data_IF_623908524897
#
_entry.id   IF_623908524897
#
_cell.length_a   1.000
_cell.length_b   1.000
_cell.length_c   1.000
_cell.angle_alpha   90.00
_cell.angle_beta   90.00
_cell.angle_gamma   90.00
#
_symmetry.space_group_name_H-M   'P 1'
#
loop_
_entity.id
_entity.type
_entity.pdbx_description
1 polymer ?
#
# COMPACT_ATOMS: atom_id res chain seq x y z
N UNK A 1 -16.26 1.48 -4.23
CA UNK A 1 -15.51 1.97 -3.07
C UNK A 1 -14.27 1.78 -3.22
N UNK A 2 -13.59 3.16 -2.93
CA UNK A 2 -12.14 3.63 -3.13
C UNK A 2 -11.92 3.86 -1.85
N UNK A 3 -11.01 3.76 -1.40
CA UNK A 3 -10.49 4.53 0.37
C UNK A 3 -9.20 3.53 0.90
N UNK A 4 -9.09 3.66 2.44
CA UNK A 4 -8.04 2.95 2.88
C UNK A 4 -8.51 1.90 3.87
N UNK A 5 -7.64 1.25 4.31
CA UNK A 5 -8.00 0.34 5.55
C UNK A 5 -6.43 0.36 6.56
N UNK A 6 -6.93 0.86 7.83
CA UNK A 6 -5.25 1.47 8.23
C UNK A 6 -4.73 0.35 9.31
N UNK A 7 -3.28 0.50 10.00
CA UNK A 7 -2.78 -0.52 10.57
C UNK A 7 -3.45 -1.24 11.45
N UNK A 8 -4.29 -0.19 12.06
CA UNK A 8 -5.34 -0.91 13.36
C UNK A 8 -6.38 -1.90 13.24
N UNK A 9 -6.53 -2.04 11.52
CA UNK A 9 -7.52 -2.84 11.33
C UNK A 9 -7.65 -4.42 11.59
N UNK A 10 -5.97 -5.20 12.07
CA UNK A 10 -5.66 -6.07 12.56
C UNK A 10 -6.43 -6.84 13.91
N UNK A 11 -6.48 -5.89 14.80
CA UNK A 11 -7.42 -5.97 15.99
C UNK A 11 -9.07 -6.68 16.00
N UNK A 12 -9.23 -6.13 14.12
CA UNK A 12 -10.51 -6.74 13.84
C UNK A 12 -10.23 -7.99 14.13
N UNK A 13 -9.52 -8.80 13.30
CA UNK A 13 -9.59 -10.20 13.17
C UNK A 13 -8.78 -11.05 14.33
N UNK A 14 -7.67 -9.95 15.14
CA UNK A 14 -7.01 -10.66 15.92
C UNK A 14 -6.98 -9.79 17.01
N UNK A 15 -8.02 -10.24 18.18
CA UNK A 15 -8.38 -9.54 19.34
C UNK A 15 -7.47 -9.68 20.28
N UNK A 16 -6.54 -10.57 20.36
CA UNK A 16 -5.48 -9.99 21.40
C UNK A 16 -4.84 -9.31 21.75
N UNK A 17 -4.65 -8.76 20.10
CA UNK A 17 -3.86 -7.31 19.97
C UNK A 17 -4.67 -5.65 20.42
N UNK A 18 -3.58 -5.22 20.89
CA UNK A 18 -4.49 -3.45 22.16
C UNK A 18 -3.75 -2.68 21.13
N UNK A 19 -4.36 -2.78 19.91
CA UNK A 19 -3.36 -1.79 19.04
C UNK A 19 -3.91 0.09 19.53
N UNK A 20 -2.73 0.92 19.41
CA UNK A 20 -3.40 2.37 20.51
C UNK A 20 -4.22 2.95 18.86
N UNK A 21 -4.64 3.71 19.69
CA UNK A 21 -6.18 4.79 18.90
C UNK A 21 -5.23 5.56 17.80
N UNK A 22 -5.93 6.15 16.75
CA UNK A 22 -5.08 6.55 15.66
C UNK A 22 -6.18 8.09 15.97
N UNK A 23 -5.87 8.94 15.21
CA UNK A 23 -6.28 10.08 15.24
C UNK A 23 -7.39 9.76 13.83
N UNK A 24 -6.88 8.91 12.71
CA UNK A 24 -7.76 8.38 11.82
C UNK A 24 -8.61 7.45 12.31
N UNK A 25 -9.33 7.20 11.02
CA UNK A 25 -10.36 5.93 11.10
C UNK A 25 -9.25 5.06 10.96
N UNK A 26 -10.19 3.44 11.49
CA UNK A 26 -9.91 2.70 11.16
C UNK A 26 -9.75 2.30 9.67
N UNK A 27 -10.79 2.78 9.24
CA UNK A 27 -11.21 2.17 7.69
C UNK A 27 -11.95 3.46 6.94
N UNK A 28 -11.77 4.55 6.09
CA UNK A 28 -12.52 5.19 5.17
C UNK A 28 -12.60 5.15 3.53
N UNK A 29 -14.17 4.75 3.17
CA UNK A 29 -14.57 4.24 1.79
C UNK A 29 -15.34 5.14 1.55
N UNK A 30 -14.71 5.57 -0.40
CA UNK A 30 -15.93 6.39 -0.45
C UNK A 30 -16.56 5.79 -1.51
N UNK A 31 -18.08 5.62 -1.75
CA UNK A 31 -18.48 5.47 -2.85
C UNK A 31 -18.50 6.49 -4.00
N UNK A 32 -17.86 5.38 -5.38
CA UNK A 32 -18.10 6.76 -6.51
C UNK A 32 -19.11 6.01 -7.21
N UNK A 33 -20.13 6.41 -7.90
CA UNK A 33 -20.61 6.33 -9.14
C UNK A 33 -20.20 7.32 -10.28
N UNK A 34 -19.49 7.93 -10.63
CA UNK A 34 -19.30 8.43 -11.57
C UNK A 34 -17.56 8.38 -11.62
N UNK A 35 -16.98 7.53 -12.65
CA UNK A 35 -15.28 7.32 -12.92
C UNK A 35 -15.04 7.44 -14.27
N UNK A 36 -13.87 7.78 -13.63
CA UNK A 36 -12.99 8.63 -15.46
C UNK A 36 -11.93 7.12 -15.35
N UNK A 37 -11.69 6.44 -16.06
CA UNK A 37 -10.97 5.39 -16.57
C UNK A 37 -9.87 5.83 -17.83
N UNK A 38 -8.76 6.05 -17.18
CA UNK A 38 -7.23 6.03 -18.61
C UNK A 38 -6.79 5.28 -18.70
N UNK A 39 -7.00 3.88 -20.27
CA UNK A 39 -5.87 2.69 -20.60
C UNK A 39 -4.59 3.93 -21.44
N UNK A 40 -3.93 3.61 -20.35
CA UNK A 40 -1.92 4.52 -20.67
C UNK A 40 -1.85 3.31 -22.28
N UNK A 41 -2.33 2.35 -21.93
CA UNK A 41 -2.03 1.43 -23.14
C UNK A 41 -2.43 1.60 -24.31
N UNK A 42 -3.81 1.84 -24.13
CA UNK A 42 -4.13 1.94 -25.22
C UNK A 42 -4.81 3.47 -25.68
N UNK A 43 -4.37 4.55 -25.14
CA UNK A 43 -4.96 6.10 -25.01
C UNK A 43 -6.45 5.97 -24.87
N UNK A 44 -6.53 5.38 -24.41
CA UNK A 44 -8.58 5.82 -24.26
C UNK A 44 -8.84 6.16 -22.88
N UNK A 45 -9.91 6.92 -22.97
CA UNK A 45 -9.87 7.48 -21.76
C UNK A 45 -11.77 7.14 -22.01
N UNK A 46 -12.30 6.23 -20.38
CA UNK A 46 -13.52 5.59 -20.84
C UNK A 46 -14.34 6.66 -19.33
N UNK A 47 -15.56 6.96 -19.85
CA UNK A 47 -16.33 7.64 -18.59
C UNK A 47 -17.92 6.57 -18.73
N UNK A 48 -17.27 6.48 -17.32
CA UNK A 48 -18.30 5.70 -16.92
C UNK A 48 -19.37 6.16 -15.67
N UNK A 49 -20.62 6.04 -15.27
CA UNK A 49 -21.59 6.41 -14.84
C UNK A 49 -22.28 5.19 -14.24
N UNK A 50 -22.45 4.84 -12.91
CA UNK A 50 -23.25 3.77 -12.76
C UNK A 50 -24.43 4.35 -11.78
N UNK A 51 -25.53 4.29 -12.27
CA UNK A 51 -26.89 4.64 -11.89
C UNK A 51 -27.83 3.36 -11.37
N UNK A 52 -28.60 3.83 -10.17
CA UNK A 52 -29.44 2.95 -9.45
C UNK A 52 -30.50 2.61 -10.62
N UNK A 53 -31.11 1.06 -9.94
CA UNK A 53 -32.18 -0.10 -11.09
C UNK A 53 -33.55 0.87 -10.69
N UNK A 54 -34.09 1.91 -9.43
CA UNK A 54 -35.14 2.01 -9.65
C UNK A 54 -35.49 2.96 -10.76
N UNK A 55 -36.44 3.39 -11.35
CA UNK A 55 -37.02 4.45 -12.19
C UNK A 55 -36.20 4.55 -13.65
N UNK A 56 -35.78 3.20 -13.86
CA UNK A 56 -34.34 3.22 -14.89
C UNK A 56 -34.57 4.06 -16.25
N UNK A 57 -35.69 4.92 -16.63
CA UNK A 57 -35.80 5.31 -17.77
C UNK A 57 -35.29 7.16 -17.15
N UNK A 58 -35.93 7.47 -16.00
CA UNK A 58 -35.43 8.51 -15.65
C UNK A 58 -33.64 8.78 -15.33
N UNK A 59 -33.63 7.40 -14.23
CA UNK A 59 -32.00 7.31 -14.34
C UNK A 59 -31.23 7.05 -15.65
N UNK A 60 -31.16 6.63 -16.24
CA UNK A 60 -30.65 6.54 -17.73
C UNK A 60 -30.64 7.69 -18.36
N UNK A 61 -31.32 8.61 -18.23
CA UNK A 61 -31.04 9.76 -18.96
C UNK A 61 -30.23 10.85 -17.87
N UNK A 62 -30.47 10.57 -16.40
CA UNK A 62 -29.71 11.67 -15.85
C UNK A 62 -28.49 10.99 -16.09
N UNK A 63 -27.87 9.62 -16.17
CA UNK A 63 -26.64 9.25 -16.47
C UNK A 63 -25.78 9.52 -17.87
N UNK A 64 -26.51 9.89 -18.72
CA UNK A 64 -26.33 10.63 -20.26
C UNK A 64 -25.77 11.58 -19.98
N UNK A 65 -26.89 12.46 -19.02
CA UNK A 65 -26.25 14.07 -19.01
C UNK A 65 -25.18 13.97 -18.20
N UNK A 66 -25.12 13.71 -17.39
CA UNK A 66 -23.95 13.49 -16.44
C UNK A 66 -22.45 12.79 -17.08
N UNK A 67 -22.89 11.77 -17.91
CA UNK A 67 -21.32 11.19 -19.34
C UNK A 67 -20.82 13.04 -20.08
N UNK A 68 -22.61 13.38 -20.21
CA UNK A 68 -22.06 14.72 -21.39
C UNK A 68 -21.00 15.68 -20.49
N UNK A 69 -21.89 16.22 -18.92
CA UNK A 69 -21.00 16.77 -18.48
C UNK A 69 -19.66 16.75 -17.87
N UNK A 70 -19.44 15.22 -17.67
CA UNK A 70 -18.03 14.83 -17.40
C UNK A 70 -17.28 14.95 -18.99
N UNK A 71 -17.29 14.80 -20.20
CA UNK A 71 -16.78 15.03 -21.33
C UNK A 71 -16.54 16.41 -21.48
N UNK A 72 -17.44 17.49 -21.32
CA UNK A 72 -17.15 18.44 -21.43
C UNK A 72 -16.39 19.09 -20.88
N UNK A 73 -16.58 18.76 -19.16
CA UNK A 73 -15.47 18.68 -17.89
C UNK A 73 -13.70 18.97 -18.91
N UNK A 74 -14.12 18.03 -19.24
CA UNK A 74 -12.63 17.00 -20.16
C UNK A 74 -12.07 18.20 -21.29
N UNK A 75 -12.74 18.19 -22.20
CA UNK A 75 -12.49 18.84 -23.31
C UNK A 75 -11.97 20.26 -23.20
N UNK A 76 -12.83 20.87 -22.41
CA UNK A 76 -12.81 22.38 -21.76
C UNK A 76 -11.91 22.37 -20.62
N UNK A 77 -10.62 22.31 -20.00
CA UNK A 77 -10.55 22.04 -18.77
C UNK A 77 -9.69 23.28 -18.45
N UNK A 78 -10.17 23.97 -17.16
CA UNK A 78 -9.77 24.95 -16.50
C UNK A 78 -7.93 24.57 -16.52
N UNK A 79 -7.61 26.20 -16.45
CA UNK A 79 -5.90 26.22 -16.83
C UNK A 79 -5.13 25.45 -15.19
N UNK A 80 -4.25 24.16 -15.02
CA UNK A 80 -3.99 23.77 -14.51
C UNK A 80 -2.94 25.28 -13.32
N UNK A 81 -3.62 25.12 -12.16
CA UNK A 81 -2.87 25.70 -11.19
C UNK A 81 -1.28 25.90 -11.38
N UNK A 82 -0.66 26.79 -10.94
CA UNK A 82 1.03 26.73 -11.03
C UNK A 82 1.07 25.99 -9.66
N UNK A 83 2.35 24.98 -10.05
CA UNK A 83 2.84 24.71 -8.90
C UNK A 83 3.70 25.89 -7.84
N UNK A 84 3.34 26.08 -6.88
CA UNK A 84 3.98 26.40 -5.61
C UNK A 84 4.49 25.87 -4.90
N UNK A 85 5.82 26.69 -4.85
CA UNK A 85 6.66 25.34 -3.62
C UNK A 85 6.85 26.47 -2.86
N UNK A 86 6.65 25.91 -1.62
CA UNK A 86 6.72 26.93 0.05
C UNK A 86 8.26 26.29 0.01
N UNK A 87 9.57 26.66 -0.45
CA UNK A 87 10.54 26.51 0.21
C UNK A 87 10.84 26.06 1.30
N UNK A 88 10.17 26.24 2.47
CA UNK A 88 10.46 25.78 3.83
C UNK A 88 10.04 25.50 4.64
N UNK A 89 9.42 24.27 4.34
CA UNK A 89 8.91 22.71 4.96
C UNK A 89 9.82 22.38 5.74
N UNK A 90 9.70 22.50 6.82
CA UNK A 90 10.89 21.33 7.57
C UNK A 90 10.20 20.38 8.29
N UNK A 91 10.23 19.35 8.75
CA UNK A 91 9.82 18.08 9.20
C UNK A 91 10.66 18.40 10.28
N UNK A 92 9.57 17.63 11.49
CA UNK A 92 9.77 17.50 13.01
C UNK A 92 9.60 15.90 13.20
N UNK A 93 10.50 15.04 13.94
CA UNK A 93 10.55 13.77 13.95
C UNK A 93 9.63 13.53 15.83
N UNK A 94 9.14 12.59 15.10
CA UNK A 94 8.54 12.36 17.01
C UNK A 94 9.42 11.87 17.65
N UNK A 95 10.71 11.37 16.91
CA UNK A 95 11.69 10.63 18.16
C UNK A 95 12.96 11.57 18.02
N UNK A 96 13.79 11.48 18.85
CA UNK A 96 15.20 11.90 18.51
C UNK A 96 16.12 10.68 18.05
N UNK A 97 17.33 11.09 17.26
CA UNK A 97 17.91 9.88 16.78
C UNK A 97 18.42 8.28 18.07
N UNK A 98 18.66 8.88 19.49
CA UNK A 98 19.14 8.24 20.22
C UNK A 98 17.54 7.35 20.83
N UNK A 99 16.27 7.38 20.89
CA UNK A 99 15.61 7.21 20.88
C UNK A 99 14.99 5.91 19.98
N UNK A 100 15.10 6.60 18.59
CA UNK A 100 15.23 5.37 17.78
C UNK A 100 16.08 4.37 17.42
N UNK A 101 17.52 4.99 17.95
CA UNK A 101 18.37 3.86 17.93
C UNK A 101 18.00 2.61 19.32
N UNK A 102 17.73 3.35 20.58
CA UNK A 102 17.26 2.42 21.08
C UNK A 102 15.99 1.44 21.22
N UNK A 103 14.95 1.86 20.47
CA UNK A 103 13.68 1.25 19.81
C UNK A 103 14.41 0.05 18.80
N UNK A 104 15.55 0.52 18.13
CA UNK A 104 16.01 -0.81 17.35
C UNK A 104 17.24 -1.91 18.22
N UNK A 105 17.54 -1.21 19.29
CA UNK A 105 18.26 -1.63 20.14
C UNK A 105 17.62 -3.04 20.90
N UNK A 106 16.06 -2.54 21.44
CA UNK A 106 15.20 -3.26 22.27
C UNK A 106 14.93 -4.30 21.01
N UNK A 107 13.95 -4.01 20.13
CA UNK A 107 14.06 -5.01 18.76
C UNK A 107 15.15 -6.00 18.51
N UNK A 108 16.12 -5.71 18.30
CA UNK A 108 17.25 -6.90 18.44
C UNK A 108 17.11 -7.80 19.63
N UNK A 109 17.03 -7.35 21.20
CA UNK A 109 16.80 -8.25 22.01
C UNK A 109 16.00 -9.33 21.97
N UNK A 110 14.33 -8.66 21.68
CA UNK A 110 13.43 -9.63 20.99
C UNK A 110 13.69 -10.91 19.99
N UNK A 111 14.81 -10.49 19.10
CA UNK A 111 14.96 -11.17 18.21
C UNK A 111 16.10 -12.35 19.07
N UNK A 112 16.92 -11.76 19.93
CA UNK A 112 18.09 -12.88 20.26
C UNK A 112 17.46 -13.56 21.28
N UNK A 113 16.37 -13.00 22.01
CA UNK A 113 15.45 -14.04 23.07
C UNK A 113 14.71 -15.19 22.22
N UNK A 114 14.52 -14.76 20.73
CA UNK A 114 13.90 -15.86 19.87
C UNK A 114 12.24 -15.30 19.95
N UNK A 115 11.56 -14.48 20.15
CA UNK A 115 10.22 -14.21 20.67
C UNK A 115 10.36 -14.08 18.62
N UNK A 116 10.90 -13.39 18.17
CA UNK A 116 10.51 -13.13 16.49
C UNK A 116 11.56 -13.31 15.57
N UNK A 117 11.76 -13.39 14.48
CA UNK A 117 12.59 -13.57 13.20
C UNK A 117 12.95 -12.06 12.81
N UNK A 118 11.86 -11.20 12.84
CA UNK A 118 11.93 -10.21 12.18
C UNK A 118 10.72 -8.93 12.20
N UNK A 119 11.29 -7.90 12.96
CA UNK A 119 10.30 -6.68 12.95
C UNK A 119 10.82 -5.42 12.46
N UNK A 120 9.62 -4.70 12.28
CA UNK A 120 9.80 -3.43 11.10
C UNK A 120 9.44 -2.34 12.22
N UNK A 121 10.01 -1.45 13.08
CA UNK A 121 9.79 -0.43 13.58
C UNK A 121 10.04 0.83 13.04
N UNK A 122 8.91 2.30 13.47
CA UNK A 122 8.93 3.01 12.38
C UNK A 122 9.19 4.47 13.66
N UNK A 123 9.02 5.26 12.76
CA UNK A 123 8.91 6.42 12.87
C UNK A 123 8.34 7.98 12.54
N UNK A 124 7.52 8.58 13.00
CA UNK A 124 6.67 9.73 12.18
C UNK A 124 7.55 10.94 11.95
N UNK A 125 7.37 11.70 11.13
CA UNK A 125 7.47 12.79 10.62
C UNK A 125 6.34 13.89 10.92
N UNK A 126 6.25 15.22 11.38
CA UNK A 126 5.34 15.94 11.33
C UNK A 126 5.48 17.33 10.61
N UNK A 127 5.21 18.10 10.10
CA UNK A 127 5.21 19.27 9.45
C UNK A 127 3.23 20.26 9.59
N UNK A 128 3.54 21.46 9.39
CA UNK A 128 2.58 22.16 9.26
C UNK A 128 2.59 22.67 7.99
N UNK A 129 1.04 22.63 7.02
CA UNK A 129 1.30 22.43 5.66
C UNK A 129 -0.07 23.35 5.49
N UNK A 130 -0.29 24.76 4.85
CA UNK A 130 -1.58 25.26 4.34
C UNK A 130 -2.09 24.51 3.05
N UNK A 131 -1.51 24.20 1.86
CA UNK A 131 -1.27 23.70 0.94
C UNK A 131 -2.30 22.62 0.69
N UNK A 132 -2.45 22.46 -0.46
CA UNK A 132 -3.05 20.93 -0.60
C UNK A 132 -1.56 20.10 -1.65
N UNK A 133 -1.40 18.90 -0.93
CA UNK A 133 -0.72 17.68 -1.23
C UNK A 133 -1.06 17.61 -2.66
N UNK A 134 -2.09 18.03 -3.87
CA UNK A 134 -2.04 17.51 -5.01
C UNK A 134 -0.85 18.01 -5.81
N UNK A 135 -0.24 19.04 -5.59
CA UNK A 135 0.88 19.63 -6.37
C UNK A 135 2.53 19.07 -5.58
N UNK A 136 2.38 17.91 -4.22
CA UNK A 136 3.56 17.46 -3.85
C UNK A 136 3.08 15.82 -4.49
N UNK A 137 2.16 15.25 -4.80
CA UNK A 137 1.82 14.34 -5.75
C UNK A 137 2.02 14.36 -7.43
N UNK A 138 1.67 15.50 -7.73
CA UNK A 138 1.96 15.88 -9.14
C UNK A 138 3.23 15.68 -9.14
N UNK A 139 4.44 16.20 -8.50
CA UNK A 139 5.90 16.19 -8.76
C UNK A 139 6.43 14.86 -8.55
N UNK A 140 5.69 13.79 -7.16
CA UNK A 140 6.08 11.95 -7.24
C UNK A 140 5.72 11.68 -8.34
N UNK A 141 4.76 11.65 -8.55
CA UNK A 141 3.95 11.04 -10.27
C UNK A 141 5.12 11.23 -11.25
N UNK A 142 6.44 12.41 -11.30
CA UNK A 142 7.18 12.08 -12.53
C UNK A 142 8.32 12.03 -11.77
N UNK A 143 9.07 12.23 -10.92
CA UNK A 143 9.93 12.08 -10.26
C UNK A 143 10.47 11.07 -9.18
N UNK A 144 9.61 9.89 -9.00
CA UNK A 144 9.55 8.65 -8.85
C UNK A 144 7.89 7.87 -8.57
N UNK A 145 7.93 7.81 -9.95
CA UNK A 145 6.45 6.78 -10.53
C UNK A 145 6.81 5.35 -9.92
N UNK A 146 5.89 4.62 -9.33
CA UNK A 146 5.43 3.20 -8.70
C UNK A 146 4.14 2.90 -9.28
N UNK A 147 4.31 1.71 -9.08
CA UNK A 147 2.79 0.64 -9.67
C UNK A 147 1.73 1.76 -9.27
N UNK A 148 1.14 1.72 -8.04
CA UNK A 148 0.55 2.51 -7.32
C UNK A 148 0.72 3.47 -7.45
N UNK A 149 0.21 4.39 -7.80
CA UNK A 149 0.20 5.90 -7.27
C UNK A 149 -1.07 6.36 -6.84
N UNK A 150 -1.28 7.37 -5.85
CA UNK A 150 -2.95 7.16 -5.15
C UNK A 150 -3.21 8.73 -4.63
N UNK A 151 -3.76 9.69 -5.25
CA UNK A 151 -4.09 10.54 -3.99
C UNK A 151 -5.83 10.45 -3.98
N UNK A 152 -5.96 10.65 -2.88
CA UNK A 152 -7.31 10.84 -2.20
C UNK A 152 -7.64 12.02 -1.17
N UNK A 153 -8.83 12.27 -1.38
CA UNK A 153 -9.61 14.02 -0.76
C UNK A 153 -10.85 13.27 -0.11
N UNK A 154 -10.70 12.73 0.95
CA UNK A 154 -11.93 12.43 2.31
C UNK A 154 -12.16 13.80 3.43
N UNK A 155 -13.26 13.95 2.45
CA UNK A 155 -13.28 15.56 3.27
C UNK A 155 -12.76 16.24 4.00
N UNK A 156 -12.03 16.16 3.15
CA UNK A 156 -10.62 17.60 3.08
C UNK A 156 -9.49 17.08 4.17
N UNK A 157 -8.97 15.94 4.55
CA UNK A 157 -7.99 15.00 4.44
C UNK A 157 -7.49 14.82 3.06
N UNK A 158 -6.34 14.59 2.95
CA UNK A 158 -5.53 14.44 1.87
C UNK A 158 -4.53 12.82 2.66
N UNK A 159 -4.50 12.00 1.58
CA UNK A 159 -3.64 11.23 0.85
C UNK A 159 -2.69 11.20 -0.16
N UNK A 160 -1.62 10.95 -0.33
CA UNK A 160 -1.08 10.99 -1.07
C UNK A 160 0.09 9.72 -1.06
N UNK A 161 0.30 8.73 -1.90
CA UNK A 161 1.31 7.38 -2.01
C UNK A 161 1.35 7.26 -2.99
N UNK A 162 3.40 6.60 -3.21
CA UNK A 162 3.50 6.20 -4.12
C UNK A 162 4.20 4.70 -4.06
N UNK A 163 3.28 4.04 -3.41
CA UNK A 163 3.55 2.44 -3.34
C UNK A 163 4.19 1.98 -4.10
N UNK A 164 5.29 1.00 -4.07
CA UNK A 164 5.61 -0.40 -5.16
C UNK A 164 5.12 -1.60 -5.19
N UNK A 165 4.21 -1.77 -3.85
CA UNK A 165 4.02 -2.71 -3.39
C UNK A 165 2.58 -3.68 -2.98
N UNK A 166 1.96 -4.33 -3.93
CA UNK A 166 0.48 -4.96 -3.99
C UNK A 166 0.85 -5.49 -2.43
N UNK A 167 -0.57 -5.35 -2.09
CA UNK A 167 -0.94 -6.09 -0.28
C UNK A 167 -1.52 -6.97 -1.17
N UNK A 168 -2.99 -7.06 -1.77
CA UNK A 168 -3.65 -8.26 -2.09
C UNK A 168 -4.58 -8.19 -2.95
N UNK A 169 -4.31 -8.57 -4.26
CA UNK A 169 -5.81 -8.47 -5.49
C UNK A 169 -6.32 -9.72 -5.33
N UNK A 170 -7.81 -9.01 -5.74
CA UNK A 170 -8.72 -10.53 -5.93
C UNK A 170 -9.43 -10.45 -6.87
N UNK A 171 -9.14 -10.64 -8.60
CA UNK A 171 -9.96 -10.93 -8.75
C UNK A 171 -10.26 -11.87 -10.25
N UNK A 172 -12.14 -12.15 -10.00
CA UNK A 172 -12.66 -13.39 -10.19
C UNK A 172 -12.18 -14.53 -9.25
N UNK A 173 -12.59 -14.26 -8.34
CA UNK A 173 -12.21 -15.29 -7.06
C UNK A 173 -10.79 -15.83 -7.10
N UNK A 174 -9.83 -15.33 -7.39
CA UNK A 174 -8.44 -15.68 -7.61
C UNK A 174 -7.52 -14.29 -6.55
N UNK A 175 -7.37 -15.14 -5.58
CA UNK A 175 -6.14 -14.25 -4.92
C UNK A 175 -4.66 -14.19 -5.29
N UNK A 176 -3.94 -12.99 -5.48
CA UNK A 176 -2.68 -12.85 -5.49
C UNK A 176 -1.94 -12.04 -4.43
N UNK A 177 -0.85 -12.28 -4.35
CA UNK A 177 0.17 -10.93 -3.34
C UNK A 177 1.77 -11.67 -4.48
N UNK A 178 1.99 -10.27 -3.98
CA UNK A 178 3.83 -10.17 -5.13
C UNK A 178 4.57 -10.15 -3.46
N UNK A 179 5.29 -11.10 -2.80
CA UNK A 179 6.12 -10.83 -2.27
C UNK A 179 7.74 -9.83 -3.18
N UNK A 180 7.91 -8.89 -2.86
CA UNK A 180 9.23 -8.85 -3.17
C UNK A 180 10.45 -8.69 -1.95
N UNK A 181 11.57 -8.76 -2.54
CA UNK A 181 12.86 -8.53 -1.78
C UNK A 181 14.11 -8.47 -2.39
N UNK A 182 15.00 -8.08 -1.78
CA UNK A 182 16.22 -7.75 -2.32
C UNK A 182 16.30 -7.07 -3.59
N UNK A 183 17.16 -6.26 -3.74
CA UNK A 183 17.54 -4.86 -4.17
C UNK A 183 18.73 -4.58 -4.68
N UNK A 184 18.95 -4.54 -6.28
CA UNK A 184 20.03 -4.06 -6.63
C UNK A 184 19.69 -2.53 -7.85
N UNK A 185 20.30 -1.73 -7.82
CA UNK A 185 20.66 -0.64 -8.67
C UNK A 185 20.46 -1.21 -10.48
N UNK A 186 20.24 -0.58 -11.32
CA UNK A 186 20.13 -0.57 -12.57
C UNK A 186 21.67 -0.98 -13.10
N UNK A 187 22.37 -1.06 -14.00
CA UNK A 187 23.73 -1.25 -14.27
C UNK A 187 23.60 -0.24 -15.73
N UNK A 188 24.65 0.36 -16.05
CA UNK A 188 25.00 0.99 -16.89
C UNK A 188 24.53 0.64 -18.24
N UNK A 189 24.47 -0.45 -18.25
CA UNK A 189 24.70 -1.21 -19.71
C UNK A 189 24.83 -2.46 -19.66
N UNK A 190 23.79 -2.93 -20.43
CA UNK A 190 22.94 -4.71 -20.18
C UNK A 190 23.79 -5.66 -20.11
N UNK A 191 25.49 -5.55 -19.78
CA UNK A 191 26.58 -6.48 -19.01
C UNK A 191 26.65 -6.62 -17.86
N UNK A 192 26.59 -4.79 -17.00
CA UNK A 192 26.31 -4.98 -15.52
C UNK A 192 24.87 -5.21 -15.34
N UNK A 193 23.67 -4.82 -15.82
CA UNK A 193 22.84 -5.28 -15.23
C UNK A 193 22.39 -6.73 -15.01
N UNK A 194 22.94 -7.57 -16.04
CA UNK A 194 22.72 -9.29 -15.96
C UNK A 194 23.75 -9.56 -14.93
N UNK A 195 25.20 -8.78 -15.05
CA UNK A 195 25.98 -9.38 -13.30
C UNK A 195 25.20 -8.94 -12.08
N UNK A 196 24.55 -7.97 -12.29
CA UNK A 196 23.99 -7.29 -10.67
C UNK A 196 22.74 -8.48 -10.44
N UNK A 197 22.21 -8.65 -11.64
CA UNK A 197 20.90 -9.52 -11.60
C UNK A 197 21.63 -10.75 -11.16
N UNK A 198 22.52 -11.54 -11.86
CA UNK A 198 23.54 -12.41 -11.18
C UNK A 198 23.95 -12.43 -9.98
N UNK A 199 24.39 -11.50 -9.47
CA UNK A 199 24.41 -11.09 -8.23
C UNK A 199 23.27 -11.27 -6.71
N UNK A 200 22.46 -10.45 -7.30
CA UNK A 200 21.31 -10.78 -6.44
C UNK A 200 20.82 -12.10 -6.26
N UNK A 201 20.05 -13.01 -7.38
CA UNK A 201 19.56 -14.54 -7.30
C UNK A 201 20.38 -15.16 -6.39
N UNK A 202 21.56 -14.89 -6.18
CA UNK A 202 23.08 -16.06 -5.27
C UNK A 202 23.69 -15.29 -3.93
N UNK A 203 22.37 -14.55 -3.93
CA UNK A 203 22.84 -13.43 -1.92
C UNK A 203 22.58 -14.61 -1.74
N UNK A 204 22.39 -15.46 -0.77
CA UNK A 204 22.04 -16.20 -0.09
C UNK A 204 20.95 -15.38 1.65
N UNK A 205 21.56 -14.39 1.49
CA UNK A 205 20.52 -13.61 2.84
C UNK A 205 19.36 -12.59 2.33
N UNK A 206 19.59 -12.17 0.74
CA UNK A 206 18.56 -11.90 0.31
C UNK A 206 17.47 -12.63 -0.30
N UNK A 207 17.69 -14.22 -0.42
CA UNK A 207 17.28 -15.38 -0.95
C UNK A 207 16.09 -15.79 0.78
N UNK A 208 16.80 -15.68 1.21
CA UNK A 208 16.64 -15.92 3.02
C UNK A 208 15.49 -15.56 3.41
N UNK A 209 15.88 -13.87 3.42
CA UNK A 209 14.35 -12.95 3.26
C UNK A 209 13.08 -13.12 2.41
N UNK A 210 13.67 -13.40 1.06
CA UNK A 210 12.89 -13.56 0.54
C UNK A 210 11.72 -15.01 0.46
N UNK A 211 12.31 -16.03 0.72
CA UNK A 211 11.71 -16.76 1.32
C UNK A 211 11.05 -16.90 2.33
N UNK A 212 11.29 -16.36 3.47
CA UNK A 212 10.24 -15.64 4.41
C UNK A 212 9.10 -14.97 3.98
N UNK A 213 9.40 -14.14 2.94
CA UNK A 213 8.18 -12.97 3.14
C UNK A 213 7.16 -13.80 1.78
N UNK A 214 7.81 -15.08 1.20
CA UNK A 214 6.80 -16.33 -0.19
C UNK A 214 5.87 -16.87 0.79
N UNK A 215 6.50 -17.47 1.87
CA UNK A 215 6.23 -18.23 2.82
C UNK A 215 4.67 -17.23 4.03
N UNK A 216 4.98 -16.10 4.12
CA UNK A 216 4.34 -15.59 5.31
C UNK A 216 2.93 -15.42 4.09
N UNK A 217 4.07 -15.05 2.36
CA UNK A 217 2.40 -14.38 1.85
C UNK A 217 0.80 -15.64 1.86
N UNK A 218 2.35 -17.04 1.47
CA UNK A 218 1.14 -18.05 1.26
C UNK A 218 0.26 -18.37 2.63
N UNK A 219 1.15 -18.42 4.32
CA UNK A 219 0.20 -18.10 4.83
C UNK A 219 -0.72 -16.99 5.17
N UNK A 220 -0.67 -15.69 4.90
CA UNK A 220 -2.09 -14.88 4.76
C UNK A 220 -3.04 -15.39 3.63
N UNK A 221 -2.62 -15.55 2.74
CA UNK A 221 -3.35 -15.93 1.39
C UNK A 221 -4.34 -17.42 1.98
N UNK A 222 -3.51 -18.52 2.53
CA UNK A 222 -4.23 -19.59 3.30
C UNK A 222 -5.17 -19.99 3.49
N UNK A 223 -5.25 -18.74 5.04
CA UNK A 223 -6.13 -18.54 5.77
C UNK A 223 -7.62 -18.76 4.62
N UNK A 224 -8.16 -17.40 4.13
CA UNK A 224 -8.91 -17.18 3.00
C UNK A 224 -9.11 -17.87 1.74
N UNK A 225 -8.07 -18.81 1.37
CA UNK A 225 -8.36 -19.78 -0.12
C UNK A 225 -8.53 -21.32 0.49
N UNK A 226 -9.57 -21.95 -0.59
CA UNK A 226 -9.79 -23.09 -0.51
C UNK A 226 -8.85 -24.22 -0.58
N UNK A 227 -8.87 -25.04 0.28
CA UNK A 227 -7.90 -26.08 0.19
C UNK A 227 -7.15 -26.48 -0.99
N UNK A 228 -5.94 -26.64 -0.75
CA UNK A 228 -5.00 -27.24 -1.84
C UNK A 228 -4.99 -26.31 -3.26
N UNK A 229 -5.66 -25.28 -2.94
CA UNK A 229 -5.60 -24.04 -4.12
C UNK A 229 -4.58 -22.97 -3.89
N UNK A 230 -3.75 -22.63 -3.00
CA UNK A 230 -2.52 -22.18 -2.97
C UNK A 230 -1.16 -22.59 -3.46
N UNK A 231 -0.84 -21.38 -4.48
CA UNK A 231 0.44 -21.60 -5.08
C UNK A 231 1.64 -20.94 -5.42
N UNK A 232 2.77 -20.97 -5.48
CA UNK A 232 4.00 -20.02 -6.12
C UNK A 232 4.09 -20.12 -7.66
N UNK A 233 2.83 -19.62 -8.37
CA UNK A 233 2.66 -19.75 -9.68
C UNK A 233 4.20 -18.72 -10.52
N UNK A 234 4.86 -18.08 -9.79
CA UNK A 234 5.77 -17.37 -10.08
C UNK A 234 7.27 -17.35 -8.87
N UNK A 235 8.58 -17.67 -8.84
CA UNK A 235 9.30 -17.80 -7.96
C UNK A 235 10.52 -17.61 -8.44
N UNK A 236 11.10 -16.66 -7.48
CA UNK A 236 12.39 -15.82 -7.53
C UNK A 236 12.85 -15.42 -8.89
N UNK A 237 11.83 -14.37 -9.34
CA UNK A 237 12.14 -13.86 -10.37
C UNK A 237 12.72 -12.49 -10.40
N UNK A 238 13.66 -11.97 -11.37
CA UNK A 238 14.33 -10.70 -11.05
C UNK A 238 14.06 -9.82 -11.86
N UNK A 239 12.86 -9.11 -11.40
CA UNK A 239 11.99 -7.86 -12.01
C UNK A 239 13.24 -6.42 -12.54
N UNK A 240 12.97 -5.76 -13.29
CA UNK A 240 13.78 -5.12 -13.66
C UNK A 240 12.79 -3.54 -13.63
N UNK A 241 12.68 -2.76 -12.83
CA UNK A 241 12.30 -1.40 -13.20
C UNK A 241 13.19 -0.53 -14.08
N UNK A 242 12.40 0.59 -13.67
CA UNK A 242 13.40 2.06 -14.30
C UNK A 242 14.94 1.97 -13.72
N UNK A 243 14.88 2.04 -12.49
CA UNK A 243 15.98 2.40 -12.17
C UNK A 243 16.52 1.53 -10.69
N UNK A 244 16.07 0.28 -10.21
CA UNK A 244 16.18 -0.88 -9.41
C UNK A 244 15.52 -2.10 -10.10
N UNK A 245 16.29 -3.23 -9.61
CA UNK A 245 15.65 -4.57 -9.95
C UNK A 245 15.52 -5.15 -8.44
N UNK A 246 14.50 -6.37 -8.37
CA UNK A 246 14.17 -7.02 -7.21
C UNK A 246 14.22 -8.67 -7.71
N UNK A 247 13.78 -9.27 -6.17
CA UNK A 247 13.34 -10.42 -6.59
C UNK A 247 12.06 -10.44 -6.41
N UNK A 248 11.07 -10.87 -7.12
CA UNK A 248 10.04 -11.04 -6.74
C UNK A 248 9.20 -12.51 -6.96
N UNK A 249 8.11 -12.93 -6.36
CA UNK A 249 7.14 -13.78 -6.37
C UNK A 249 6.22 -13.90 -6.45
N UNK A 250 5.42 -14.58 -6.92
CA UNK A 250 3.75 -14.80 -7.19
C UNK A 250 3.19 -15.64 -6.56
N UNK A 251 2.51 -15.14 -5.45
CA UNK A 251 1.28 -16.42 -4.71
C UNK A 251 -0.19 -16.27 -5.36
N UNK A 252 -0.77 -17.25 -5.57
CA UNK A 252 -2.23 -17.46 -5.43
C UNK A 252 -2.74 -17.87 -4.99
N UNK A 253 -4.07 -17.82 -4.67
CA UNK A 253 -5.26 -19.15 -4.41
C UNK A 253 -6.68 -18.61 -4.56
N UNK A 254 -7.45 -19.34 -4.32
CA UNK A 254 -8.32 -19.85 -5.31
C UNK A 254 -9.48 -19.08 -3.35
N UNK A 255 -10.48 -17.85 -3.74
CA UNK A 255 -10.97 -17.92 -2.54
C UNK A 255 -12.10 -18.37 -2.03
N UNK A 256 -12.37 -19.08 -0.88
CA UNK A 256 -12.97 -19.96 -0.05
C UNK A 256 -14.41 -19.34 -0.49
N UNK A 257 -15.52 -19.98 -0.69
CA UNK A 257 -16.80 -20.00 -0.61
C UNK A 257 -17.59 -19.08 0.27
N UNK A 258 -18.30 -17.86 0.27
CA UNK A 258 -18.73 -17.26 1.55
C UNK A 258 -18.19 -15.77 1.99
N UNK A 259 -16.49 -16.15 1.46
CA UNK A 259 -15.67 -14.78 1.48
C UNK A 259 -15.87 -13.74 0.65
N UNK A 260 -15.07 -12.16 0.90
CA UNK A 260 -15.83 -11.48 -0.21
C UNK A 260 -14.26 -10.25 0.23
N UNK A 261 -13.97 -9.71 -0.56
CA UNK A 261 -13.04 -9.00 -1.04
C UNK A 261 -12.78 -7.89 0.52
N UNK A 262 -13.27 -7.94 1.25
CA UNK A 262 -13.13 -7.41 2.53
C UNK A 262 -12.37 -8.06 3.76
N UNK A 263 -12.63 -9.43 3.80
CA UNK A 263 -12.11 -10.50 4.13
C UNK A 263 -10.76 -11.05 3.59
N UNK A 264 -10.37 -10.62 2.16
CA UNK A 264 -9.62 -10.59 1.65
C UNK A 264 -8.04 -9.68 2.32
N UNK A 265 -8.79 -8.17 2.72
CA UNK A 265 -8.33 -6.92 2.99
C UNK A 265 -7.59 -7.86 4.76
N UNK A 266 -8.41 -7.96 5.37
CA UNK A 266 -8.29 -8.37 7.02
C UNK A 266 -7.45 -9.20 6.84
N UNK A 267 -7.40 -10.25 6.24
CA UNK A 267 -6.48 -11.71 6.49
C UNK A 267 -5.20 -10.95 5.90
N UNK A 268 -4.73 -10.41 5.19
CA UNK A 268 -3.36 -9.83 4.94
C UNK A 268 -3.05 -8.44 5.87
N UNK A 269 -3.79 -7.83 6.36
CA UNK A 269 -3.70 -6.54 7.36
C UNK A 269 -2.62 -7.35 8.57
N UNK A 270 -1.94 -6.28 8.98
CA UNK A 270 -0.98 -5.29 8.25
C UNK A 270 -0.06 -6.46 6.73
N UNK A 271 0.89 -6.09 6.13
CA UNK A 271 1.88 -6.97 5.34
C UNK A 271 2.85 -7.47 6.58
N UNK A 272 3.43 -7.92 6.43
CA UNK A 272 4.61 -8.96 6.82
C UNK A 272 5.47 -7.91 6.23
N UNK A 273 5.75 -7.42 5.48
CA UNK A 273 6.80 -6.01 5.37
C UNK A 273 6.76 -5.01 5.87
N UNK A 274 5.52 -5.11 6.82
CA UNK A 274 5.60 -3.64 7.54
C UNK A 274 5.57 -4.25 9.16
N UNK A 275 5.46 -5.68 9.49
CA UNK A 275 4.81 -5.77 10.77
C UNK A 275 6.12 -6.78 11.32
N UNK A 276 6.12 -7.88 10.53
CA UNK A 276 7.50 -8.62 11.33
C UNK A 276 6.90 -10.67 11.24
N UNK A 277 7.68 -11.23 11.47
CA UNK A 277 7.28 -12.94 11.66
C UNK A 277 8.21 -13.43 12.70
N UNK A 278 7.21 -13.87 13.68
CA UNK A 278 5.72 -14.30 13.41
C UNK A 278 4.78 -12.88 13.52
N UNK A 279 3.84 -13.04 12.53
CA UNK A 279 3.44 -11.19 12.39
C UNK A 279 2.63 -10.73 14.05
N UNK A 280 1.82 -12.02 14.56
CA UNK A 280 1.31 -11.71 15.57
C UNK A 280 1.78 -10.71 16.91
N UNK A 281 3.10 -11.26 17.32
CA UNK A 281 3.88 -11.36 18.13
C UNK A 281 4.99 -9.80 17.71
N UNK A 282 5.38 -9.40 16.39
CA UNK A 282 6.15 -8.49 15.92
C UNK A 282 4.69 -7.06 15.98
N UNK A 283 4.07 -7.43 15.77
CA UNK A 283 2.33 -6.61 15.98
C UNK A 283 2.65 -5.83 17.76
N UNK A 284 2.63 -6.81 18.62
CA UNK A 284 2.91 -6.55 19.76
C UNK A 284 4.05 -5.65 19.97
N UNK A 285 4.97 -5.83 19.79
CA UNK A 285 6.57 -5.43 19.96
C UNK A 285 6.39 -4.24 19.39
N UNK A 286 5.69 -4.07 18.38
CA UNK A 286 5.79 -2.72 17.53
C UNK A 286 5.11 -1.62 18.57
N UNK A 287 3.63 -2.43 18.45
CA UNK A 287 2.73 -1.26 19.60
C UNK A 287 3.25 -0.95 21.08
N UNK A 288 4.27 -1.95 21.79
CA UNK A 288 4.90 -1.58 22.90
C UNK A 288 6.08 -0.74 22.79
N UNK A 289 6.88 -0.40 21.79
CA UNK A 289 7.76 0.18 21.18
C UNK A 289 7.43 1.43 20.55
N UNK A 290 6.43 1.48 19.78
CA UNK A 290 6.22 2.95 18.78
C UNK A 290 5.41 3.75 20.05
N UNK A 291 5.94 5.28 20.00
CA UNK A 291 5.22 6.52 20.74
C UNK A 291 3.73 6.77 19.94
N UNK A 292 3.91 6.49 18.88
CA UNK A 292 2.51 7.05 18.08
C UNK A 292 2.03 6.40 17.09
N UNK A 293 0.62 6.34 17.07
CA UNK A 293 0.15 4.85 16.37
C UNK A 293 0.06 5.34 14.61
N UNK A 294 0.24 3.87 13.94
CA UNK A 294 0.70 4.48 12.68
C UNK A 294 -0.47 4.73 12.02
N UNK A 295 -1.60 4.67 11.92
CA UNK A 295 -3.00 5.03 11.71
C UNK A 295 -2.76 4.67 9.86
N UNK A 296 -2.87 5.40 8.96
CA UNK A 296 -2.77 5.14 8.12
C UNK A 296 -1.85 3.59 7.24
N UNK A 297 -0.81 4.86 7.63
CA UNK A 297 0.52 4.12 7.16
C UNK A 297 0.45 2.32 7.85
N UNK A 298 1.25 1.63 6.76
CA UNK A 298 1.50 0.55 6.92
C UNK A 298 -0.12 -0.64 7.25
N UNK A 299 -0.88 0.11 6.70
CA UNK A 299 -2.82 -0.38 6.17
C UNK A 299 -2.06 -0.68 4.98
N UNK A 300 -3.33 -0.09 3.89
CA UNK A 300 -3.75 -0.56 2.60
C UNK A 300 -4.61 0.71 2.07
N UNK A 301 -4.02 0.42 0.30
CA UNK A 301 -4.75 1.57 -0.18
C UNK A 301 -5.28 1.33 -0.96
N UNK A 302 -6.70 1.22 -1.82
CA UNK A 302 -6.76 0.39 -3.13
C UNK A 302 -8.51 0.91 -2.96
N UNK A 303 -9.68 -0.45 -4.00
CA UNK A 303 -10.81 -0.21 -4.28
C UNK A 303 -11.16 -1.40 -4.41
N UNK A 304 -12.44 -1.44 -4.21
CA UNK A 304 -13.25 -2.75 -4.38
C UNK A 304 -14.10 -1.97 -5.22
N UNK A 305 -14.56 -3.24 -6.18
CA UNK A 305 -15.45 -2.85 -7.35
C UNK A 305 -17.05 -3.48 -6.97
N UNK A 306 -17.90 -3.32 -8.19
CA UNK A 306 -19.28 -3.93 -7.40
C UNK A 306 -19.43 -5.49 -8.12
N UNK A 307 -18.22 -5.91 -8.94
CA UNK A 307 -18.27 -7.15 -8.90
C UNK A 307 -17.64 -8.03 -7.90
N UNK A 308 -16.85 -7.05 -6.75
CA UNK A 308 -16.38 -8.29 -5.82
C UNK A 308 -14.79 -8.29 -6.19
N UNK A 309 -14.27 -7.73 -7.00
CA UNK A 309 -12.77 -7.54 -7.58
C UNK A 309 -12.13 -6.44 -6.21
N UNK A 310 -10.97 -6.52 -6.02
CA UNK A 310 -9.97 -6.04 -5.53
C UNK A 310 -8.79 -5.88 -5.98
N UNK A 311 -7.99 -4.57 -5.63
CA UNK A 311 -6.78 -4.31 -6.42
C UNK A 311 -6.16 -3.33 -4.73
N UNK A 312 -5.69 -3.24 -3.87
CA UNK A 312 -4.97 -2.49 -2.61
C UNK A 312 -3.49 -3.01 -2.88
N UNK A 313 -2.94 -1.95 -2.37
CA UNK A 313 -1.09 -1.67 -2.65
C UNK A 313 -1.09 -1.58 -0.97
N UNK A 314 -0.19 -1.70 -0.38
CA UNK A 314 0.79 -1.46 1.42
C UNK A 314 0.56 0.00 1.12
N UNK A 315 0.00 0.73 2.57
CA UNK A 315 0.52 2.03 2.46
C UNK A 315 1.73 2.76 2.90
N UNK A 316 2.49 2.52 2.15
CA UNK A 316 4.02 2.79 2.55
C UNK A 316 4.34 4.23 1.38
N UNK A 317 5.21 5.12 1.63
CA UNK A 317 5.63 5.94 0.79
C UNK A 317 5.14 6.72 0.24
N UNK A 318 4.21 7.13 1.40
CA UNK A 318 3.01 8.01 1.94
C UNK A 318 3.02 9.20 2.27
N UNK A 319 2.19 10.70 2.24
CA UNK A 319 2.11 11.25 3.37
C UNK A 319 0.11 11.29 3.63
N UNK A 320 0.04 11.63 4.90
CA UNK A 320 -1.23 12.22 5.36
C UNK A 320 -1.60 13.23 5.61
N UNK A 321 -1.99 14.23 5.02
CA UNK A 321 -2.83 15.24 5.84
C UNK A 321 -3.98 15.45 6.36
N UNK A 322 -4.08 15.98 7.55
CA UNK A 322 -4.90 16.62 8.17
C UNK A 322 -5.78 17.66 8.96
N UNK A 323 -6.40 18.27 8.25
CA UNK A 323 -6.58 19.72 8.03
C UNK A 323 -5.08 20.46 8.01
N UNK A 324 -4.23 21.10 9.03
CA UNK A 324 -3.18 21.60 8.35
C UNK A 324 -1.42 20.96 8.79
N UNK A 325 -1.50 19.50 9.50
CA UNK A 325 -0.96 18.93 9.73
C UNK A 325 -0.76 18.09 8.60
N UNK A 326 0.94 17.46 8.26
CA UNK A 326 1.37 16.71 7.51
C UNK A 326 1.96 15.56 7.90
N UNK A 327 1.80 14.30 8.00
CA UNK A 327 2.73 13.26 8.49
C UNK A 327 3.23 12.17 7.44
N UNK A 328 4.30 12.10 7.42
CA UNK A 328 5.34 11.24 6.33
C UNK A 328 5.92 9.99 7.75
N UNK A 329 6.25 8.76 7.63
CA UNK A 329 6.72 7.75 7.78
C UNK A 329 7.65 6.93 7.15
N UNK A 330 8.82 6.67 8.11
CA UNK A 330 9.45 5.76 7.65
C UNK A 330 9.57 4.85 8.43
N UNK A 331 10.31 3.75 7.71
CA UNK A 331 10.49 2.29 8.71
C UNK A 331 11.97 1.91 8.80
N UNK A 332 12.52 1.24 10.03
CA UNK A 332 13.56 0.06 9.49
C UNK A 332 13.33 -1.24 9.83
N UNK A 333 14.13 -2.09 9.05
CA UNK A 333 13.61 -3.90 8.82
C UNK A 333 14.30 -4.22 9.49
N UNK A 334 14.23 -5.05 11.40
CA UNK A 334 15.16 -5.70 12.20
C UNK A 334 14.89 -7.11 11.44
N UNK A 335 16.25 -7.80 11.25
CA UNK A 335 16.16 -9.14 11.35
C UNK A 335 17.02 -10.13 11.54
N UNK A 336 17.61 -11.30 11.71
CA UNK A 336 18.75 -12.19 12.48
C UNK A 336 19.74 -11.54 11.10
#
# INVERSE_FOLDING_TARGET
>A
LVGYYGYAMIAVSEPILKIQESETNDFDLMLFDKIIAYDHLREKMTVIVNMKTYDPERQYEQAVNDINEIINTITDPAPLAKLESDKNVEFTSTYTEEEFCDMVNKTKEYIFDGDIFQCVVSRRFETEYKGSLLNAYRVLRITNPSPYMVYMNIEGDEIISTSPETLVKLQNGVLNTFPIAGSRPRGADKQEDDALADELIKDEKELAEHNMLVDLGRNDIGKISKFNSVKVTSYQQILRYSKIMHICSEVEGELKDGLDAFDAVESLLPAGTLSGAPKIRACQIIDELEKTPRGVYGGALGYVDFNGNLDTCIAIRMAVKKGNKVYVQALSLIHI
#
